data_IF_912413913065
#
_entry.id   IF_912413913065
#
_cell.length_a   1.000
_cell.length_b   1.000
_cell.length_c   1.000
_cell.angle_alpha   90.00
_cell.angle_beta   90.00
_cell.angle_gamma   90.00
#
_symmetry.space_group_name_H-M   'P 1'
#
loop_
_entity.id
_entity.type
_entity.pdbx_description
1 polymer ?
#
# COMPACT_ATOMS: atom_id res chain seq x y z
N UNK A 1 12.97 -10.50 -14.53
CA UNK A 1 13.26 -8.79 -14.68
C UNK A 1 12.87 -8.63 -16.28
N UNK A 2 12.35 -7.79 -16.33
CA UNK A 2 12.05 -7.50 -17.53
C UNK A 2 13.71 -7.24 -18.61
N UNK A 3 13.81 -7.22 -19.25
CA UNK A 3 15.07 -7.25 -20.12
C UNK A 3 15.66 -5.89 -20.31
N UNK A 4 14.81 -4.68 -20.27
CA UNK A 4 14.43 -3.82 -20.55
C UNK A 4 15.31 -2.59 -18.69
N UNK A 5 15.75 -3.30 -18.11
CA UNK A 5 16.48 -2.15 -17.14
C UNK A 5 17.33 -3.40 -16.55
N UNK A 6 18.47 -3.55 -16.72
CA UNK A 6 19.76 -4.60 -16.12
C UNK A 6 20.10 -3.35 -15.16
N UNK A 7 20.47 -3.81 -14.12
CA UNK A 7 20.95 -3.48 -12.85
C UNK A 7 22.61 -3.49 -12.96
N UNK A 8 23.33 -2.17 -12.46
CA UNK A 8 24.65 -2.59 -12.23
C UNK A 8 25.15 -1.79 -11.22
N UNK A 9 26.18 -2.13 -10.37
CA UNK A 9 26.62 -1.94 -8.99
C UNK A 9 27.25 0.02 -9.38
N UNK A 10 27.31 -0.02 -10.22
CA UNK A 10 27.54 1.69 -10.55
C UNK A 10 26.65 2.53 -10.73
N UNK A 11 25.17 1.84 -11.00
CA UNK A 11 24.41 2.61 -11.15
C UNK A 11 23.81 2.66 -9.67
N UNK A 12 23.83 1.59 -8.93
CA UNK A 12 23.65 1.93 -7.53
C UNK A 12 24.21 2.72 -6.22
N UNK A 13 25.81 2.59 -6.80
CA UNK A 13 25.91 3.81 -6.14
C UNK A 13 25.83 5.26 -6.27
N UNK A 14 25.76 5.41 -7.75
CA UNK A 14 25.13 6.91 -8.24
C UNK A 14 23.52 7.52 -7.87
N UNK A 15 22.98 6.25 -7.03
CA UNK A 15 21.50 6.06 -6.80
C UNK A 15 21.44 6.76 -5.30
N UNK A 16 22.40 5.61 -4.69
CA UNK A 16 22.82 5.85 -3.09
C UNK A 16 23.21 7.66 -3.06
N UNK A 17 24.29 7.97 -3.93
CA UNK A 17 24.75 9.25 -3.78
C UNK A 17 24.34 10.40 -4.42
N UNK A 18 22.83 10.23 -4.88
CA UNK A 18 21.69 11.03 -5.68
C UNK A 18 20.52 11.50 -4.57
N UNK A 19 20.58 10.25 -3.61
CA UNK A 19 19.49 10.42 -2.52
C UNK A 19 20.08 10.33 -0.73
N UNK A 20 21.72 10.71 -1.09
CA UNK A 20 22.55 11.57 0.23
C UNK A 20 22.59 10.47 1.08
N UNK A 21 22.61 8.90 0.82
CA UNK A 21 22.89 8.09 1.59
C UNK A 21 24.40 7.77 1.73
N UNK A 22 25.08 8.17 2.84
CA UNK A 22 26.04 7.62 3.75
C UNK A 22 26.58 6.19 2.96
N UNK A 23 27.62 6.21 2.14
CA UNK A 23 27.75 4.34 2.52
C UNK A 23 29.04 3.87 1.76
N UNK A 24 29.93 3.15 2.29
CA UNK A 24 30.77 2.84 1.65
C UNK A 24 30.85 1.07 1.22
N UNK A 25 31.61 1.12 0.14
CA UNK A 25 31.97 -0.16 -0.55
C UNK A 25 33.12 -1.28 0.04
N UNK A 26 32.67 -1.88 0.63
CA UNK A 26 33.81 -3.24 0.78
C UNK A 26 34.01 -4.33 -0.03
N UNK A 27 35.52 -4.42 -0.25
CA UNK A 27 35.38 -5.24 -1.06
C UNK A 27 35.50 -4.76 -3.21
N UNK A 28 35.38 -5.48 -3.77
CA UNK A 28 35.89 -4.81 -5.25
C UNK A 28 34.19 -4.86 -6.14
N UNK A 29 34.56 -3.84 -7.22
CA UNK A 29 32.96 -4.00 -8.10
C UNK A 29 32.82 -5.52 -8.37
N UNK A 30 31.42 -6.11 -8.26
CA UNK A 30 30.96 -6.89 -9.08
C UNK A 30 29.90 -6.43 -9.93
N UNK A 31 30.35 -7.28 -10.65
CA UNK A 31 28.66 -7.90 -11.96
C UNK A 31 27.47 -8.31 -11.05
N UNK A 32 26.70 -7.47 -11.35
CA UNK A 32 25.29 -7.74 -10.59
C UNK A 32 24.04 -7.89 -11.30
N UNK A 33 23.52 -8.35 -11.38
CA UNK A 33 22.69 -9.09 -12.73
C UNK A 33 21.10 -8.81 -12.65
N UNK A 34 20.52 -8.49 -11.25
CA UNK A 34 19.50 -8.62 -10.70
C UNK A 34 19.41 -7.94 -9.05
N UNK A 35 18.17 -8.21 -8.13
CA UNK A 35 17.78 -7.64 -7.04
C UNK A 35 17.26 -9.05 -6.60
N UNK A 36 17.96 -9.69 -5.35
CA UNK A 36 17.51 -10.88 -4.96
C UNK A 36 16.99 -11.00 -3.59
N UNK A 37 16.23 -11.68 -3.54
CA UNK A 37 15.31 -12.34 -1.71
C UNK A 37 16.72 -13.46 -1.34
N UNK A 38 17.00 -13.60 0.27
CA UNK A 38 17.52 -14.24 0.58
C UNK A 38 16.64 -15.67 0.64
N UNK A 39 15.75 -15.33 -0.10
CA UNK A 39 15.10 -17.09 0.42
C UNK A 39 15.61 -17.62 -1.30
N UNK A 40 15.60 -16.94 -2.56
CA UNK A 40 16.24 -17.70 -3.44
C UNK A 40 17.29 -16.70 -4.22
N UNK A 41 18.53 -17.85 -3.38
CA UNK A 41 19.42 -16.84 -3.28
C UNK A 41 20.19 -17.50 -5.23
N UNK A 42 20.84 -16.39 -6.04
CA UNK A 42 21.39 -16.29 -7.08
C UNK A 42 22.73 -16.08 -6.79
N UNK A 43 23.81 -16.44 -7.68
CA UNK A 43 25.13 -15.95 -7.51
C UNK A 43 24.78 -14.31 -8.63
N UNK A 44 25.51 -13.44 -8.74
CA UNK A 44 25.74 -11.90 -9.14
C UNK A 44 23.97 -11.31 -8.45
N UNK A 45 23.98 -11.83 -7.30
CA UNK A 45 22.72 -11.10 -7.00
C UNK A 45 22.73 -9.33 -6.09
N UNK A 46 22.35 -8.29 -5.98
CA UNK A 46 22.07 -7.40 -5.25
C UNK A 46 21.00 -7.92 -3.84
N UNK A 47 21.43 -7.74 -3.09
CA UNK A 47 21.31 -8.49 -1.80
C UNK A 47 20.98 -7.24 -0.79
N UNK A 48 19.82 -7.28 0.49
CA UNK A 48 19.76 -6.85 1.72
C UNK A 48 19.97 -7.22 3.17
N UNK A 49 20.37 -7.21 4.23
CA UNK A 49 20.52 -7.95 5.69
C UNK A 49 20.66 -6.82 6.60
N UNK A 50 19.45 -6.82 7.00
CA UNK A 50 18.68 -6.36 8.24
C UNK A 50 19.30 -6.49 9.40
N UNK A 51 19.66 -7.80 9.98
CA UNK A 51 20.53 -8.28 11.05
C UNK A 51 22.04 -8.22 11.30
N UNK A 52 22.34 -8.74 12.51
CA UNK A 52 24.11 -7.98 12.64
C UNK A 52 24.89 -9.07 12.60
N UNK A 53 24.13 -10.29 12.28
CA UNK A 53 25.52 -11.58 11.88
C UNK A 53 25.82 -11.10 10.72
N UNK A 54 26.96 -11.57 10.62
CA UNK A 54 28.31 -11.78 9.48
C UNK A 54 27.83 -13.07 8.57
N UNK A 55 27.20 -14.20 8.86
CA UNK A 55 26.25 -15.31 7.97
C UNK A 55 26.25 -15.26 6.62
N UNK A 56 25.26 -14.08 6.14
CA UNK A 56 24.86 -13.97 5.21
C UNK A 56 25.78 -14.08 4.04
N UNK A 57 26.99 -13.59 3.88
CA UNK A 57 28.25 -13.67 3.48
C UNK A 57 28.48 -15.26 2.66
N UNK A 58 28.40 -16.60 3.52
CA UNK A 58 28.83 -17.53 3.27
C UNK A 58 27.85 -17.86 2.51
N UNK A 59 26.26 -17.51 2.29
CA UNK A 59 25.13 -17.80 1.71
C UNK A 59 25.41 -17.72 0.48
N UNK A 60 25.64 -16.37 0.18
CA UNK A 60 25.39 -16.06 -1.31
C UNK A 60 26.90 -15.73 -2.03
N UNK A 61 26.90 -16.12 -3.38
CA UNK A 61 27.93 -16.06 -3.99
C UNK A 61 27.80 -14.99 -5.14
N UNK A 62 29.70 -14.42 -4.90
CA UNK A 62 29.85 -13.76 -6.27
C UNK A 62 28.81 -12.07 -6.33
N UNK A 63 28.15 -12.02 -5.05
CA UNK A 63 26.92 -11.27 -5.01
C UNK A 63 27.80 -9.41 -4.07
N UNK A 64 26.57 -8.60 -4.20
CA UNK A 64 26.35 -7.45 -3.17
C UNK A 64 25.38 -7.80 -2.19
N UNK A 65 25.94 -7.13 -0.61
CA UNK A 65 24.99 -7.12 0.16
C UNK A 65 25.46 -6.01 0.58
N UNK A 66 24.13 -4.96 0.70
CA UNK A 66 23.63 -4.31 1.44
C UNK A 66 23.37 -4.27 3.25
N UNK A 67 24.22 -4.08 3.91
CA UNK A 67 24.37 -3.94 5.14
C UNK A 67 24.38 -2.91 6.15
N UNK A 68 24.78 -2.84 7.76
CA UNK A 68 25.23 -2.16 8.25
C UNK A 68 26.33 -2.35 8.54
N UNK A 69 27.25 -1.80 9.88
CA UNK A 69 28.81 -1.69 9.96
C UNK A 69 29.20 -3.36 10.94
N UNK A 70 27.77 -3.08 11.67
CA UNK A 70 27.85 -4.63 12.67
C UNK A 70 27.43 -5.67 11.64
N UNK A 71 27.47 -5.89 10.63
CA UNK A 71 27.06 -7.22 10.18
C UNK A 71 28.29 -7.09 9.09
N UNK A 72 29.16 -6.54 9.04
CA UNK A 72 30.18 -6.74 7.89
C UNK A 72 31.31 -8.09 8.51
N UNK A 73 31.57 -8.67 7.87
CA UNK A 73 32.51 -9.91 7.96
C UNK A 73 32.99 -10.55 6.87
N UNK A 74 34.11 -11.72 6.05
CA UNK A 74 34.58 -12.23 5.71
C UNK A 74 33.84 -12.26 4.55
N UNK A 75 34.10 -11.69 3.09
CA UNK A 75 33.26 -11.70 2.22
C UNK A 75 33.25 -12.85 1.33
N UNK A 76 33.74 -13.75 1.38
CA UNK A 76 33.34 -14.94 0.87
C UNK A 76 34.18 -14.83 -1.02
N UNK A 77 34.41 -13.96 -0.89
CA UNK A 77 34.24 -13.79 -2.82
C UNK A 77 33.13 -12.55 -3.60
N UNK A 78 32.12 -12.07 -2.29
CA UNK A 78 31.18 -10.77 -2.27
C UNK A 78 31.80 -9.90 -2.44
N UNK A 79 31.09 -8.85 -2.04
CA UNK A 79 31.17 -7.47 -1.96
C UNK A 79 30.07 -6.99 -0.71
N UNK A 80 29.99 -5.71 -0.50
CA UNK A 80 29.28 -4.97 1.13
C UNK A 80 29.47 -3.23 0.27
N UNK A 81 28.06 -2.84 0.79
CA UNK A 81 27.63 -1.55 0.68
C UNK A 81 27.21 -1.18 2.18
N UNK A 82 27.92 -0.75 2.86
CA UNK A 82 28.00 -0.63 4.31
C UNK A 82 27.17 0.88 4.21
N UNK A 83 25.94 0.78 4.74
CA UNK A 83 25.33 2.08 5.41
C UNK A 83 24.81 1.98 6.89
N UNK A 84 24.74 3.53 6.73
CA UNK A 84 24.38 4.12 8.44
C UNK A 84 22.73 3.84 8.74
N UNK A 85 21.82 3.86 7.65
CA UNK A 85 20.33 3.59 7.85
C UNK A 85 20.36 1.89 7.71
N UNK A 86 18.91 2.14 7.88
CA UNK A 86 17.93 0.59 7.50
C UNK A 86 18.63 0.09 6.13
N UNK A 87 19.49 -1.25 6.15
CA UNK A 87 19.28 -2.15 4.67
C UNK A 87 18.10 -2.02 3.99
N UNK A 88 17.05 -2.55 4.80
CA UNK A 88 15.83 -2.91 3.92
C UNK A 88 15.30 -1.31 3.74
N UNK A 89 15.29 -0.25 4.46
CA UNK A 89 14.78 0.79 3.64
C UNK A 89 15.95 0.90 2.53
N UNK A 90 17.19 1.26 2.36
CA UNK A 90 18.07 1.66 1.43
C UNK A 90 17.35 0.84 -0.05
N UNK A 91 17.52 -0.52 0.38
CA UNK A 91 16.97 -1.28 -1.43
C UNK A 91 16.23 -1.07 -1.44
N UNK A 92 15.31 -0.84 -0.57
CA UNK A 92 13.32 0.21 -0.84
C UNK A 92 13.90 1.34 -1.97
N UNK A 93 14.47 2.22 -1.46
CA UNK A 93 14.90 3.72 -2.10
C UNK A 93 15.56 3.53 -3.47
N UNK A 94 16.80 2.24 -3.05
CA UNK A 94 16.94 2.03 -4.97
C UNK A 94 16.65 1.19 -5.61
N UNK A 95 15.38 0.17 -5.08
CA UNK A 95 14.57 -0.50 -6.19
C UNK A 95 13.19 0.92 -6.60
N UNK A 96 12.92 1.71 -5.81
CA UNK A 96 12.30 3.13 -6.06
C UNK A 96 12.88 3.78 -7.24
N UNK A 97 13.87 4.09 -7.24
CA UNK A 97 14.57 5.10 -7.99
C UNK A 97 14.95 4.54 -9.25
N UNK A 98 15.06 2.96 -9.52
CA UNK A 98 15.54 2.43 -10.48
C UNK A 98 14.54 1.66 -11.39
N UNK A 99 13.19 1.26 -10.74
CA UNK A 99 12.60 0.73 -11.08
C UNK A 99 10.65 0.92 -10.99
N UNK A 100 10.62 1.76 -10.71
CA UNK A 100 9.38 2.66 -10.07
C UNK A 100 8.65 2.89 -11.74
N UNK A 101 7.48 2.71 -11.98
CA UNK A 101 7.14 3.31 -13.42
C UNK A 101 6.55 4.18 -13.20
N UNK A 102 6.66 5.27 -13.40
CA UNK A 102 6.04 6.50 -13.66
C UNK A 102 5.27 6.53 -15.48
N UNK A 103 4.05 6.30 -15.49
CA UNK A 103 3.39 6.56 -16.78
C UNK A 103 3.27 8.06 -17.22
N UNK A 104 3.51 7.79 -18.24
CA UNK A 104 3.13 9.28 -18.90
C UNK A 104 1.75 10.32 -18.32
N UNK A 105 2.13 11.28 -17.94
CA UNK A 105 0.65 12.35 -17.42
C UNK A 105 0.14 12.51 -19.61
N UNK A 106 -1.53 11.72 -18.97
CA UNK A 106 -2.09 12.59 -20.40
C UNK A 106 -3.21 10.93 -20.06
N UNK A 107 -4.22 10.89 -21.04
CA UNK A 107 -5.67 10.63 -20.79
C UNK A 107 -5.37 9.36 -22.27
N UNK A 108 -5.29 7.99 -21.92
CA UNK A 108 -5.28 7.10 -23.21
C UNK A 108 -6.32 6.97 -24.32
N UNK A 109 -5.88 7.04 -25.32
CA UNK A 109 -7.01 7.29 -26.18
C UNK A 109 -8.54 6.57 -26.15
N UNK A 110 -8.19 5.26 -25.27
CA UNK A 110 -9.38 3.87 -25.13
C UNK A 110 -10.20 4.38 -23.59
N UNK A 111 -9.93 5.40 -23.05
CA UNK A 111 -10.28 6.05 -21.84
C UNK A 111 -11.96 6.70 -22.42
N UNK A 112 -12.82 6.50 -21.15
CA UNK A 112 -13.76 7.52 -21.66
C UNK A 112 -13.94 8.45 -20.09
N UNK A 113 -13.35 9.44 -20.64
CA UNK A 113 -13.84 10.24 -19.53
C UNK A 113 -14.89 11.44 -19.43
N UNK A 114 -15.77 11.32 -18.47
CA UNK A 114 -16.82 12.56 -18.96
C UNK A 114 -17.03 13.74 -18.54
N UNK A 115 -17.47 14.36 -19.72
CA UNK A 115 -17.18 15.44 -20.02
C UNK A 115 -17.01 16.93 -19.05
N UNK A 116 -17.57 16.52 -18.07
CA UNK A 116 -17.97 17.50 -16.73
C UNK A 116 -16.67 17.17 -15.59
N UNK A 117 -15.68 15.96 -16.10
CA UNK A 117 -14.72 15.64 -14.74
C UNK A 117 -13.91 16.35 -15.10
N UNK A 118 -13.27 16.72 -13.54
CA UNK A 118 -12.43 18.01 -13.88
C UNK A 118 -11.03 16.79 -13.31
N UNK A 119 -10.16 17.26 -13.84
CA UNK A 119 -8.55 16.46 -14.38
C UNK A 119 -7.54 17.44 -13.85
N UNK A 120 -6.79 16.86 -12.47
CA UNK A 120 -5.70 18.06 -12.28
C UNK A 120 -4.36 18.04 -13.11
N UNK A 121 -3.27 18.70 -12.89
CA UNK A 121 -1.94 18.39 -13.84
C UNK A 121 -1.43 17.26 -13.63
N UNK A 122 -0.80 16.34 -14.45
CA UNK A 122 0.31 15.44 -14.58
C UNK A 122 -0.43 14.24 -14.35
N UNK A 123 -1.58 14.04 -14.56
CA UNK A 123 -2.90 12.80 -14.28
C UNK A 123 -2.46 11.90 -15.27
N UNK A 124 -2.14 10.48 -15.35
CA UNK A 124 -2.02 9.69 -15.72
C UNK A 124 -3.24 8.64 -15.98
N UNK A 125 -4.01 8.58 -16.75
CA UNK A 125 -5.62 7.90 -16.86
C UNK A 125 -5.06 6.91 -17.94
N UNK A 126 -4.56 5.35 -17.70
CA UNK A 126 -4.38 4.02 -18.29
C UNK A 126 -5.74 3.98 -19.41
N UNK A 127 -5.59 2.72 -20.20
CA UNK A 127 -6.31 2.72 -21.13
C UNK A 127 -7.63 1.84 -20.58
N UNK A 128 -8.57 1.61 -21.58
CA UNK A 128 -10.20 1.61 -21.10
C UNK A 128 -10.45 2.02 -19.26
N UNK A 129 -9.99 2.32 -19.00
CA UNK A 129 -10.69 3.47 -17.84
C UNK A 129 -11.55 4.03 -17.76
N UNK A 130 -12.97 4.40 -16.88
CA UNK A 130 -14.02 4.86 -17.37
C UNK A 130 -14.34 5.90 -16.29
N UNK A 131 -14.51 7.00 -16.10
CA UNK A 131 -14.38 8.35 -15.41
C UNK A 131 -15.57 8.87 -15.21
N UNK A 132 -16.17 8.84 -14.42
CA UNK A 132 -17.64 9.66 -14.11
C UNK A 132 -17.51 11.21 -14.01
N UNK A 133 -18.97 11.80 -13.61
CA UNK A 133 -18.29 13.40 -13.34
C UNK A 133 -18.07 13.22 -11.90
N UNK A 134 -16.90 12.83 -11.86
CA UNK A 134 -15.87 13.20 -10.63
C UNK A 134 -14.37 13.84 -10.52
N UNK A 135 -14.03 14.45 -9.65
CA UNK A 135 -12.73 14.99 -9.92
C UNK A 135 -11.24 14.58 -9.54
N UNK A 136 -10.27 14.53 -10.33
CA UNK A 136 -8.95 13.62 -9.51
C UNK A 136 -8.28 14.47 -9.84
N UNK A 137 -7.36 14.49 -8.25
CA UNK A 137 -6.42 15.51 -7.85
C UNK A 137 -5.15 15.42 -8.76
N UNK A 138 -4.07 16.43 -8.83
CA UNK A 138 -2.72 16.33 -9.29
C UNK A 138 -1.97 15.28 -8.94
N UNK A 139 -1.12 14.75 -10.23
CA UNK A 139 -0.39 13.38 -10.60
C UNK A 139 -0.63 12.25 -9.51
N UNK A 140 -2.12 12.10 -9.76
CA UNK A 140 -2.80 10.61 -9.62
C UNK A 140 -2.92 10.10 -11.12
N UNK A 141 -2.68 8.50 -10.73
CA UNK A 141 -1.96 7.59 -12.04
C UNK A 141 -3.51 6.72 -11.47
N UNK A 142 -4.17 6.32 -12.80
CA UNK A 142 -5.05 5.19 -12.93
C UNK A 142 -4.67 4.32 -14.01
N UNK A 143 -4.55 3.36 -13.38
CA UNK A 143 -3.81 2.25 -13.89
C UNK A 143 -5.15 1.02 -14.90
N UNK A 144 -4.89 0.28 -15.72
CA UNK A 144 -6.13 -0.44 -17.24
C UNK A 144 -7.14 -0.70 -16.38
N UNK A 145 -8.08 -0.72 -16.63
CA UNK A 145 -9.67 -1.14 -16.16
C UNK A 145 -10.40 -0.15 -14.99
N UNK A 146 -9.22 0.57 -14.77
CA UNK A 146 -9.65 1.79 -13.36
C UNK A 146 -11.49 2.26 -14.08
N UNK A 147 -12.28 1.86 -12.68
CA UNK A 147 -13.38 2.86 -12.79
C UNK A 147 -13.86 3.62 -11.73
N UNK A 148 -13.85 5.13 -11.96
CA UNK A 148 -14.30 6.09 -11.25
C UNK A 148 -16.19 6.23 -11.14
N UNK A 149 -16.67 6.29 -10.54
CA UNK A 149 -18.51 6.05 -10.72
C UNK A 149 -18.51 8.04 -10.55
N UNK A 150 -19.65 8.79 -10.45
CA UNK A 150 -19.95 10.30 -10.66
C UNK A 150 -19.79 10.20 -9.14
N UNK A 151 -20.02 11.67 -8.72
CA UNK A 151 -19.67 12.24 -7.55
C UNK A 151 -18.24 11.90 -7.02
N UNK A 152 -17.41 11.08 -6.72
CA UNK A 152 -16.15 11.00 -6.31
C UNK A 152 -15.45 12.26 -6.51
N UNK A 153 -14.49 12.23 -5.01
CA UNK A 153 -13.15 13.26 -5.26
C UNK A 153 -12.07 12.30 -5.05
N UNK A 154 -11.02 12.32 -5.90
CA UNK A 154 -10.05 11.69 -6.14
C UNK A 154 -8.95 12.48 -5.51
N UNK A 155 -8.27 12.73 -4.17
CA UNK A 155 -7.60 13.96 -3.70
C UNK A 155 -6.10 13.33 -5.16
N UNK A 156 -5.14 14.40 -4.34
CA UNK A 156 -3.54 14.24 -5.44
C UNK A 156 -2.66 12.86 -5.29
N UNK A 157 -1.66 12.64 -5.83
CA UNK A 157 -0.93 11.71 -6.10
C UNK A 157 -1.44 10.39 -5.44
N UNK A 158 -2.37 10.05 -6.02
CA UNK A 158 -3.38 8.74 -5.77
C UNK A 158 -2.90 7.82 -6.63
N UNK A 159 -2.94 6.72 -6.55
CA UNK A 159 -2.27 5.14 -7.37
C UNK A 159 -3.52 4.37 -7.36
N UNK A 160 -4.12 3.93 -8.27
CA UNK A 160 -5.02 2.81 -8.28
C UNK A 160 -4.92 1.76 -9.49
N UNK A 161 -4.29 0.63 -8.70
CA UNK A 161 -4.02 -0.23 -9.45
C UNK A 161 -5.18 -0.71 -10.79
N UNK A 162 -5.21 -1.53 -11.62
CA UNK A 162 -5.95 -2.48 -12.49
C UNK A 162 -7.22 -2.95 -11.72
N UNK A 163 -8.32 -2.74 -12.44
CA UNK A 163 -9.58 -3.16 -11.41
C UNK A 163 -9.93 -2.61 -10.17
N UNK A 164 -9.48 -1.41 -9.96
CA UNK A 164 -10.25 -0.55 -8.80
C UNK A 164 -11.45 0.16 -9.28
N UNK A 165 -12.06 0.16 -8.64
CA UNK A 165 -13.78 0.75 -8.89
C UNK A 165 -14.27 1.07 -7.83
N UNK A 166 -14.29 2.51 -8.16
CA UNK A 166 -14.79 3.60 -6.76
C UNK A 166 -15.91 4.16 -6.89
N UNK A 167 -16.72 4.33 -6.33
CA UNK A 167 -18.25 5.25 -6.23
C UNK A 167 -19.10 3.53 -7.04
N UNK A 168 -19.07 2.25 -6.62
CA UNK A 168 -19.90 1.61 -7.03
C UNK A 168 -20.87 1.07 -6.34
N UNK A 169 -22.28 1.42 -6.59
CA UNK A 169 -23.60 1.54 -6.02
C UNK A 169 -23.92 0.47 -4.80
N UNK A 170 -23.06 -0.23 -4.64
CA UNK A 170 -23.18 -1.39 -3.46
C UNK A 170 -25.12 -1.82 -3.51
N UNK A 171 -25.54 -2.02 -2.40
CA UNK A 171 -26.79 -2.70 -2.26
C UNK A 171 -27.36 -2.46 -0.70
N UNK A 172 -28.59 -1.68 -0.74
CA UNK A 172 -29.39 -1.55 0.35
C UNK A 172 -30.69 -1.45 -0.16
N UNK A 173 -30.92 -1.97 0.98
CA UNK A 173 -32.78 -2.85 0.45
C UNK A 173 -33.89 -3.22 1.95
N UNK A 174 -34.83 -2.68 1.76
CA UNK A 174 -35.90 -3.32 2.99
C UNK A 174 -36.88 -4.42 2.49
N UNK A 175 -37.74 -4.53 2.95
CA UNK A 175 -39.11 -5.42 2.63
C UNK A 175 -40.06 -4.39 2.75
N UNK A 176 -40.72 -4.49 1.64
CA UNK A 176 -42.65 -3.89 1.78
C UNK A 176 -43.31 -4.95 2.62
N UNK A 177 -44.77 -4.44 3.00
CA UNK A 177 -45.76 -5.20 3.69
C UNK A 177 -45.98 -6.46 2.85
N UNK A 178 -45.93 -6.42 1.68
CA UNK A 178 -45.98 -7.53 0.54
C UNK A 178 -44.96 -8.51 0.21
N UNK A 179 -43.64 -8.48 1.11
CA UNK A 179 -43.22 -9.43 0.90
C UNK A 179 -41.74 -8.39 -0.29
N UNK A 180 -42.16 -7.50 -0.94
CA UNK A 180 -41.34 -7.56 -1.99
C UNK A 180 -39.78 -6.65 -1.44
N UNK A 181 -39.10 -6.63 -2.39
CA UNK A 181 -37.71 -5.80 -1.91
C UNK A 181 -37.61 -4.59 -2.56
N UNK A 182 -37.40 -3.57 -1.49
CA UNK A 182 -37.73 -1.90 -1.94
C UNK A 182 -35.76 -1.47 -1.84
N UNK A 183 -35.27 -1.45 -2.94
CA UNK A 183 -33.61 -1.26 -3.08
C UNK A 183 -33.94 0.26 -3.43
N UNK A 184 -32.62 0.92 -2.50
CA UNK A 184 -32.92 1.92 -1.99
C UNK A 184 -31.21 2.50 -2.76
N UNK A 185 -31.31 3.09 -3.96
CA UNK A 185 -30.26 3.97 -5.07
C UNK A 185 -29.09 4.75 -3.75
N UNK A 186 -28.11 3.70 -3.58
CA UNK A 186 -27.59 5.16 -2.78
C UNK A 186 -26.40 6.64 -3.57
N UNK A 187 -27.19 7.53 -3.01
CA UNK A 187 -26.90 9.25 -3.58
C UNK A 187 -25.44 9.43 -2.63
N UNK A 188 -24.57 9.25 -2.05
CA UNK A 188 -23.93 9.25 -1.47
C UNK A 188 -22.46 9.35 -2.40
N UNK A 189 -21.24 9.96 -2.31
CA UNK A 189 -19.96 10.08 -3.51
C UNK A 189 -19.13 9.15 -2.68
N UNK A 190 -17.67 9.06 -2.88
CA UNK A 190 -16.58 8.65 -2.36
C UNK A 190 -15.17 9.82 -2.46
N UNK A 191 -15.12 9.65 -1.17
CA UNK A 191 -13.98 10.90 -0.91
C UNK A 191 -12.42 10.00 -1.00
N UNK A 192 -11.34 10.62 -1.84
CA UNK A 192 -10.28 9.59 -0.73
C UNK A 192 -9.49 10.66 -1.45
N UNK A 193 -8.33 10.89 0.02
CA UNK A 193 -6.96 12.06 0.28
C UNK A 193 -5.97 11.86 -0.55
N UNK A 194 -4.59 12.65 -0.33
CA UNK A 194 -4.20 12.63 -1.32
C UNK A 194 -3.01 11.52 -0.76
N UNK A 195 -2.38 10.88 -1.60
CA UNK A 195 -0.49 9.73 -1.31
C UNK A 195 -1.43 8.59 -0.99
N UNK A 196 -2.70 8.08 -1.30
CA UNK A 196 -3.45 7.05 -1.15
C UNK A 196 -2.91 5.92 -2.02
N UNK A 197 -2.99 5.31 -1.46
CA UNK A 197 -2.62 3.12 -2.93
C UNK A 197 -3.76 2.76 -2.56
N UNK A 198 -4.29 2.48 -3.84
CA UNK A 198 -5.21 1.25 -4.08
C UNK A 198 -4.74 0.10 -5.21
N UNK A 199 -4.57 -1.26 -4.26
CA UNK A 199 -3.97 -2.48 -4.97
C UNK A 199 -5.29 -2.91 -5.95
N UNK A 200 -5.13 -3.75 -7.15
CA UNK A 200 -5.80 -4.35 -8.06
C UNK A 200 -6.88 -5.04 -7.52
N UNK A 201 -8.40 -4.58 -8.11
CA UNK A 201 -9.32 -5.29 -7.52
C UNK A 201 -9.87 -4.76 -6.15
N UNK A 202 -9.58 -3.50 -6.00
CA UNK A 202 -10.23 -3.37 -4.72
C UNK A 202 -11.66 -2.22 -5.15
N UNK A 203 -12.60 -2.79 -4.26
CA UNK A 203 -13.67 -2.32 -4.63
C UNK A 203 -14.13 -1.19 -3.60
N UNK A 204 -14.70 0.40 -3.48
CA UNK A 204 -15.58 1.12 -3.30
C UNK A 204 -16.68 1.69 -3.16
N UNK A 205 -17.18 1.00 -2.37
CA UNK A 205 -18.96 1.32 -2.30
C UNK A 205 -18.89 3.03 -2.14
N UNK A 206 -20.21 3.82 -2.87
CA UNK A 206 -20.58 5.21 -2.58
C UNK A 206 -21.16 5.53 -1.11
N UNK A 207 -21.18 6.04 -0.67
CA UNK A 207 -22.00 6.80 0.28
C UNK A 207 -23.53 6.74 -0.02
N UNK A 208 -24.70 6.70 1.14
CA UNK A 208 -26.13 6.24 1.13
C UNK A 208 -26.59 7.52 0.82
N UNK A 209 -26.71 8.53 1.79
CA UNK A 209 -27.66 9.73 1.58
C UNK A 209 -26.59 10.92 1.31
N UNK A 210 -26.45 11.83 1.81
CA UNK A 210 -25.96 13.04 2.20
C UNK A 210 -24.07 12.62 1.91
N UNK A 211 -24.01 11.90 3.20
CA UNK A 211 -22.35 11.54 3.42
C UNK A 211 -21.90 10.78 2.32
N UNK A 212 -20.45 10.74 2.01
CA UNK A 212 -19.55 9.55 1.45
C UNK A 212 -18.95 8.55 1.81
N UNK A 213 -18.57 7.99 1.57
CA UNK A 213 -17.63 6.84 1.91
C UNK A 213 -16.05 7.82 1.83
N UNK A 214 -15.18 7.12 2.83
CA UNK A 214 -13.89 7.97 2.95
C UNK A 214 -12.92 7.36 3.16
N UNK A 215 -11.80 7.83 2.41
CA UNK A 215 -10.41 7.28 2.64
C UNK A 215 -9.53 8.35 2.84
N UNK A 216 -8.90 8.36 4.33
CA UNK A 216 -7.76 9.39 4.43
C UNK A 216 -6.48 9.09 3.88
N UNK A 217 -6.05 10.08 4.04
CA UNK A 217 -4.47 10.33 3.37
C UNK A 217 -3.91 9.55 3.66
N UNK A 218 -2.34 9.71 2.79
CA UNK A 218 -1.51 8.34 2.80
C UNK A 218 -2.03 6.55 2.80
N UNK A 219 -3.29 6.55 3.35
CA UNK A 219 -3.97 5.37 3.51
C UNK A 219 -3.50 4.36 1.85
N UNK A 220 -3.01 2.94 2.15
CA UNK A 220 -2.74 1.92 1.64
C UNK A 220 -3.20 0.72 1.80
N UNK A 221 -3.89 0.53 0.65
CA UNK A 221 -4.88 -0.75 0.45
C UNK A 221 -4.24 -1.82 -0.35
N UNK A 222 -4.08 -2.90 -0.25
CA UNK A 222 -3.84 -3.61 -0.98
C UNK A 222 -4.78 -4.59 -1.12
N UNK A 223 -4.58 -5.71 -2.95
CA UNK A 223 -5.48 -6.17 -3.55
C UNK A 223 -6.41 -6.45 -2.88
N UNK A 224 -7.52 -6.50 -3.91
CA UNK A 224 -8.58 -7.05 -3.59
C UNK A 224 -9.93 -7.29 -2.33
N UNK A 225 -9.47 -6.14 -1.61
CA UNK A 225 -10.14 -5.45 -0.25
C UNK A 225 -11.34 -4.62 -0.59
N UNK A 226 -12.62 -4.58 -0.21
CA UNK A 226 -13.80 -4.41 -0.57
C UNK A 226 -14.22 -3.14 0.58
N UNK A 227 -14.47 -1.93 0.47
CA UNK A 227 -15.04 -1.04 1.43
C UNK A 227 -16.52 -0.92 1.23
N UNK A 228 -17.49 -1.17 2.15
CA UNK A 228 -19.04 -0.71 1.75
C UNK A 228 -19.31 0.47 1.83
N UNK A 229 -20.49 0.68 2.20
CA UNK A 229 -21.20 2.15 1.83
C UNK A 229 -20.98 2.83 3.26
N UNK A 230 -20.49 4.28 3.44
CA UNK A 230 -20.50 5.04 4.65
C UNK A 230 -19.35 4.64 5.56
N UNK A 231 -18.28 3.46 4.86
CA UNK A 231 -17.47 3.38 5.67
C UNK A 231 -16.20 4.57 5.65
N UNK A 232 -15.96 4.94 7.14
CA UNK A 232 -14.74 5.82 6.94
C UNK A 232 -13.56 5.37 7.44
N UNK A 233 -12.41 5.59 6.82
CA UNK A 233 -11.37 5.13 7.15
C UNK A 233 -10.03 6.56 7.19
N UNK A 234 -9.56 6.60 8.67
CA UNK A 234 -8.79 7.39 8.64
C UNK A 234 -7.41 7.56 8.03
N UNK A 235 -6.58 8.37 8.43
CA UNK A 235 -5.14 8.72 8.08
C UNK A 235 -3.93 7.29 7.93
N UNK A 236 -3.35 7.29 7.17
CA UNK A 236 -1.79 6.29 6.90
C UNK A 236 -2.17 5.00 7.92
N UNK A 237 -3.40 4.28 7.08
CA UNK A 237 -4.06 3.09 7.07
C UNK A 237 -3.07 2.20 6.15
N UNK A 238 -2.97 0.90 6.45
CA UNK A 238 -2.54 0.18 5.88
C UNK A 238 -3.57 -0.99 6.23
N UNK A 239 -4.45 -1.33 4.76
CA UNK A 239 -5.57 -2.71 4.50
C UNK A 239 -4.49 -3.73 3.62
N UNK A 240 -4.34 -4.61 4.46
CA UNK A 240 -3.80 -5.55 3.76
C UNK A 240 -4.32 -6.68 2.69
N UNK A 241 -3.95 -7.82 2.16
CA UNK A 241 -4.71 -8.30 0.69
C UNK A 241 -6.07 -8.67 1.33
N UNK A 242 -7.53 -8.24 0.94
CA UNK A 242 -8.90 -9.38 0.98
C UNK A 242 -9.13 -8.53 2.27
N UNK A 243 -9.53 -7.12 2.99
CA UNK A 243 -9.73 -7.07 3.97
C UNK A 243 -10.74 -6.45 3.61
N UNK A 244 -12.16 -7.02 4.42
CA UNK A 244 -13.21 -6.87 4.07
C UNK A 244 -13.74 -5.78 5.14
N UNK A 245 -14.77 -4.22 4.76
CA UNK A 245 -15.03 -3.29 5.53
C UNK A 245 -16.45 -3.63 5.14
N UNK A 246 -17.16 -4.11 6.61
CA UNK A 246 -18.78 -3.42 5.97
C UNK A 246 -19.28 -2.25 6.39
N UNK A 247 -20.33 -1.72 5.49
CA UNK A 247 -21.01 -0.35 5.94
C UNK A 247 -20.91 0.20 7.01
N UNK A 248 -20.84 1.48 7.37
CA UNK A 248 -20.80 2.26 8.44
C UNK A 248 -19.34 2.01 9.56
N UNK A 249 -18.76 1.23 9.09
CA UNK A 249 -17.40 0.51 10.58
C UNK A 249 -16.81 1.85 9.85
N UNK A 250 -15.97 2.17 10.64
CA UNK A 250 -14.78 3.44 11.28
C UNK A 250 -13.89 2.65 11.48
N UNK A 251 -12.64 3.06 11.38
CA UNK A 251 -11.08 2.81 11.01
C UNK A 251 -10.61 4.00 11.56
N UNK A 252 -9.75 4.14 12.58
CA UNK A 252 -8.97 5.29 13.63
C UNK A 252 -7.52 5.22 12.41
N UNK A 253 -6.89 6.24 12.31
CA UNK A 253 -5.38 6.79 11.98
C UNK A 253 -4.53 5.48 12.71
N UNK A 254 -3.98 5.36 11.41
CA UNK A 254 -2.55 4.59 11.69
C UNK A 254 -2.88 2.80 11.96
N UNK A 255 -3.72 2.50 11.55
CA UNK A 255 -4.47 1.17 11.61
C UNK A 255 -3.64 0.17 10.68
N UNK A 256 -3.08 -1.28 11.32
CA UNK A 256 -2.78 -2.10 10.88
C UNK A 256 -4.44 -2.91 10.57
N UNK A 257 -4.35 -2.99 8.96
CA UNK A 257 -5.75 -4.54 8.95
C UNK A 257 -4.90 -5.74 7.91
N UNK A 258 -4.76 -6.70 9.16
CA UNK A 258 -4.02 -8.14 8.48
C UNK A 258 -5.12 -8.39 7.47
N UNK A 259 -4.54 -9.14 6.41
CA UNK A 259 -4.77 -10.28 5.45
C UNK A 259 -6.11 -10.71 6.01
N UNK A 260 -6.98 -10.65 5.00
CA UNK A 260 -8.64 -11.16 4.62
C UNK A 260 -9.21 -11.32 6.75
N UNK A 261 -9.04 -10.16 7.10
CA UNK A 261 -9.88 -9.68 8.52
C UNK A 261 -11.15 -9.60 8.25
N UNK A 262 -12.21 -9.18 8.39
CA UNK A 262 -13.50 -8.47 8.24
C UNK A 262 -13.64 -7.31 9.68
N UNK A 263 -14.27 -6.39 9.17
CA UNK A 263 -14.91 -5.49 10.29
C UNK A 263 -16.17 -5.72 10.21
N UNK A 264 -17.46 -5.86 10.88
CA UNK A 264 -18.68 -5.55 11.45
C UNK A 264 -19.44 -4.23 11.24
N UNK A 265 -20.54 -4.27 10.50
CA UNK A 265 -21.31 -2.42 10.13
C UNK A 265 -21.13 -2.41 11.27
N UNK A 266 -20.90 -0.71 11.26
CA UNK A 266 -21.24 -0.21 12.53
C UNK A 266 -19.64 -0.49 13.59
N UNK A 267 -18.84 -0.87 13.00
CA UNK A 267 -18.40 -1.60 14.33
C UNK A 267 -16.96 -0.25 14.09
N UNK A 268 -16.59 0.36 15.29
CA UNK A 268 -15.33 1.28 15.34
C UNK A 268 -13.79 0.79 15.91
N UNK A 269 -13.24 0.86 15.30
CA UNK A 269 -11.50 0.38 15.26
C UNK A 269 -10.79 2.01 15.78
N UNK A 270 -9.94 1.89 17.32
CA UNK A 270 -9.26 3.02 17.81
C UNK A 270 -8.23 3.04 16.97
N UNK A 271 -7.25 4.37 16.59
CA UNK A 271 -6.32 4.61 15.91
C UNK A 271 -5.22 3.75 16.40
N UNK A 272 -3.94 3.46 15.46
CA UNK A 272 -2.92 2.54 15.65
C UNK A 272 -3.43 1.31 16.25
N UNK A 273 -4.36 0.60 15.90
CA UNK A 273 -5.19 -1.15 16.19
C UNK A 273 -4.55 -1.34 15.03
N UNK A 274 -3.95 -2.70 16.02
CA UNK A 274 -3.33 -3.72 14.46
C UNK A 274 -4.58 -5.01 14.50
N UNK A 275 -5.78 -5.34 13.54
CA UNK A 275 -6.16 -6.40 13.33
C UNK A 275 -5.21 -7.51 12.91
N UNK A 276 -5.33 -8.84 13.48
CA UNK A 276 -4.78 -9.82 12.92
C UNK A 276 -5.04 -10.12 11.69
N UNK A 277 -4.13 -11.23 11.01
CA UNK A 277 -4.63 -11.70 9.40
C UNK A 277 -5.79 -12.67 10.01
N UNK A 278 -7.13 -12.96 9.32
CA UNK A 278 -8.19 -13.56 9.55
C UNK A 278 -9.14 -13.08 10.73
N UNK A 279 -8.84 -12.03 11.09
CA UNK A 279 -9.52 -11.75 12.04
C UNK A 279 -11.05 -11.32 11.78
N UNK A 280 -11.95 -11.48 13.22
CA UNK A 280 -13.54 -10.75 12.52
C UNK A 280 -13.96 -9.72 13.72
N UNK A 281 -13.59 -8.34 13.51
CA UNK A 281 -14.38 -7.64 14.23
C UNK A 281 -15.82 -7.52 14.50
N UNK A 282 -16.10 -8.19 15.74
CA UNK A 282 -17.79 -8.27 16.11
C UNK A 282 -18.43 -7.14 17.22
N UNK A 283 -17.32 -6.26 17.70
CA UNK A 283 -17.69 -5.24 18.74
C UNK A 283 -16.41 -4.05 18.02
N UNK A 284 -17.06 -2.76 18.83
CA UNK A 284 -16.40 -1.80 18.98
C UNK A 284 -14.54 -2.25 19.98
N UNK A 285 -13.65 -1.74 18.91
CA UNK A 285 -12.49 -1.57 19.91
C UNK A 285 -11.94 0.15 20.21
N UNK A 286 -11.83 0.04 21.46
CA UNK A 286 -12.02 1.75 22.14
C UNK A 286 -11.04 1.92 22.42
N UNK A 287 -9.70 1.16 23.11
CA UNK A 287 -8.58 1.65 22.90
C UNK A 287 -7.56 1.71 22.28
N UNK A 288 -6.69 3.00 22.16
CA UNK A 288 -5.88 2.91 20.89
C UNK A 288 -4.55 1.73 20.99
N UNK A 289 -3.76 1.75 20.12
CA UNK A 289 -2.71 0.98 19.63
C UNK A 289 -2.23 -0.11 20.32
N UNK A 290 -3.57 -1.10 20.28
CA UNK A 290 -4.24 -2.37 20.49
C UNK A 290 -3.56 -3.56 19.67
N UNK A 291 -3.45 -4.53 19.99
CA UNK A 291 -3.80 -5.71 19.02
C UNK A 291 -4.54 -6.89 19.51
N UNK A 292 -5.54 -6.76 18.46
CA UNK A 292 -6.34 -8.05 18.44
C UNK A 292 -6.66 -8.93 17.43
N UNK A 293 -6.49 -10.27 17.30
CA UNK A 293 -6.94 -11.01 16.73
C UNK A 293 -8.06 -12.34 16.64
N UNK A 294 -8.22 -13.12 16.43
CA UNK A 294 -9.13 -14.28 16.21
C UNK A 294 -10.65 -13.77 15.58
N UNK A 295 -11.34 -14.80 15.74
CA UNK A 295 -13.11 -14.59 15.23
C UNK A 295 -13.78 -15.42 16.47
N UNK A 296 -14.35 -14.72 17.41
CA UNK A 296 -14.13 -13.15 17.00
C UNK A 296 -13.09 -12.77 17.51
N UNK A 297 -12.65 -11.51 16.93
CA UNK A 297 -11.52 -10.47 17.70
C UNK A 297 -11.30 -10.19 19.01
N UNK A 298 -10.39 -10.55 19.69
CA UNK A 298 -10.23 -9.93 21.15
C UNK A 298 -8.77 -9.83 20.69
N UNK A 299 -8.52 -9.00 22.35
CA UNK A 299 -7.41 -8.49 22.48
C UNK A 299 -6.21 -9.30 22.85
N UNK A 300 -4.93 -8.97 22.28
CA UNK A 300 -3.76 -9.72 22.13
C UNK A 300 -2.79 -9.15 23.22
N UNK A 301 -1.92 -9.74 24.26
CA UNK A 301 -0.62 -9.30 24.26
C UNK A 301 0.48 -8.75 23.86
N UNK A 302 1.15 -7.71 23.71
CA UNK A 302 1.67 -7.06 22.87
C UNK A 302 2.82 -7.74 22.37
N UNK A 303 3.04 -7.67 21.26
CA UNK A 303 4.09 -8.64 20.73
C UNK A 303 4.93 -7.51 20.24
N UNK A 304 6.87 -7.37 20.71
CA UNK A 304 7.82 -6.66 20.52
C UNK A 304 7.66 -6.41 18.69
N UNK A 305 7.59 -7.85 18.57
CA UNK A 305 7.63 -8.06 16.41
C UNK A 305 6.63 -9.13 15.91
N UNK A 306 6.03 -8.85 15.08
CA UNK A 306 4.88 -9.32 14.78
C UNK A 306 4.90 -9.43 12.98
N UNK A 307 5.19 -10.92 12.48
CA UNK A 307 5.55 -11.09 11.39
C UNK A 307 4.73 -10.11 10.16
N UNK A 308 5.43 -10.12 9.48
CA UNK A 308 4.62 -9.04 8.27
C UNK A 308 3.93 -8.14 8.16
N UNK A 309 3.84 -7.32 9.35
CA UNK A 309 3.45 -6.47 9.74
C UNK A 309 4.77 -5.12 10.24
N UNK A 310 4.39 -4.16 9.19
CA UNK A 310 5.33 -2.85 9.58
C UNK A 310 5.83 -2.72 10.82
N UNK A 311 6.74 -2.27 11.08
CA UNK A 311 7.17 -1.35 12.86
C UNK A 311 6.07 -0.18 12.79
N UNK A 312 5.19 -0.51 14.21
CA UNK A 312 4.60 0.47 14.13
C UNK A 312 5.64 2.10 14.07
N UNK A 313 4.88 2.98 13.61
CA UNK A 313 5.67 4.31 13.59
C UNK A 313 5.30 4.54 15.19
N UNK A 314 6.57 4.75 15.54
CA UNK A 314 6.18 5.50 16.91
C UNK A 314 7.02 7.21 16.41
N UNK A 315 6.52 8.19 16.52
CA UNK A 315 6.58 9.17 16.66
C UNK A 315 8.33 9.33 17.12
N UNK A 316 9.16 9.55 16.76
CA UNK A 316 10.14 10.16 17.52
C UNK A 316 9.94 11.44 18.63
N UNK A 317 9.58 11.17 19.75
CA UNK A 317 9.38 12.19 20.80
C UNK A 317 10.36 13.05 20.63
N UNK A 318 10.01 14.43 20.13
CA UNK A 318 10.63 16.06 19.78
C UNK A 318 11.85 16.19 20.48
N UNK A 319 13.57 16.26 20.03
CA UNK A 319 13.71 17.21 20.11
C UNK A 319 13.46 18.58 19.18
#
# INVERSE_FOLDING_TARGET
>A
MSPDHPIDLRKVLDVLERLGIEHRLEGGMRDIRKVCSLFLKEPNGLYYHAGSDASVFTTVKESVVICRAEALGELHGNSAIVVNEDPQLVIYRICNALFARKPPSGIHPTAIVHPEARIGAEVSIGPYCVVGRSTIGDGSRLESHVVIGDGCTIGARVALEPHVCIGAMGLAWVWDAEGRRVIMPLLGGVTIGDDCFLGADVGVVRGMFNEDTTIGEGTMIAPGSKVGHGVRIGRICHLANNVTLAGWSQIGERCFLGSACAVRPHAKVAPGTIVGSGAVVTRDITEPDTTVAGVPAKRMADKEKSSGVPRRYVARSGE
#
